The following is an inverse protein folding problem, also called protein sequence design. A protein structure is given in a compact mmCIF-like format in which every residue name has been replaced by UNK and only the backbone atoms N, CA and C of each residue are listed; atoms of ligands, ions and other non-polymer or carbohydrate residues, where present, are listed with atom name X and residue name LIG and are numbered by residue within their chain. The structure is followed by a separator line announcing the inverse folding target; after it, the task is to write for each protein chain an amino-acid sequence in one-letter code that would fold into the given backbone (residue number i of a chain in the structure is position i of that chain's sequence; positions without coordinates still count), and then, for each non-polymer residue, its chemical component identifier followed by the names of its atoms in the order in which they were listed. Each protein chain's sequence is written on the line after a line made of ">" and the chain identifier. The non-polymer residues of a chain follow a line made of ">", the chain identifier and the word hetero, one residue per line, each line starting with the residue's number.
data_IF_006093776142
#
_entry.id   IF_006093776142
#
_cell.length_a   1.000
_cell.length_b   1.000
_cell.length_c   1.000
_cell.angle_alpha   90.00
_cell.angle_beta   90.00
_cell.angle_gamma   90.00
#
_symmetry.space_group_name_H-M   'P 1'
#
loop_
_entity.id
_entity.type
_entity.pdbx_description
1 polymer ?
#
# COMPACT_ATOMS: atom_id res chain seq x y z
N UNK A 1 -5.67 -5.94 -9.53
CA UNK A 1 -4.61 -5.38 -10.71
C UNK A 1 -5.45 -4.10 -10.76
N UNK A 2 -4.43 -3.11 -11.12
CA UNK A 2 -5.06 -1.49 -11.25
C UNK A 2 -3.63 -0.93 -12.23
N UNK A 3 -4.17 0.14 -13.20
CA UNK A 3 -2.88 0.33 -14.07
C UNK A 3 -2.46 1.47 -13.28
N UNK A 4 -1.50 1.98 -13.32
CA UNK A 4 -0.22 3.12 -12.87
C UNK A 4 -0.80 4.05 -12.65
N UNK A 5 -1.81 4.37 -13.88
CA UNK A 5 -2.49 6.19 -13.39
C UNK A 5 -3.52 6.05 -12.21
N UNK A 6 -3.88 4.93 -12.28
CA UNK A 6 -5.32 4.57 -10.96
C UNK A 6 -4.53 4.33 -9.83
N UNK A 7 -3.34 3.97 -9.85
CA UNK A 7 -2.39 3.84 -8.54
C UNK A 7 -1.91 5.22 -8.12
N UNK A 8 -1.36 6.32 -9.29
CA UNK A 8 -0.85 7.43 -8.50
C UNK A 8 -2.14 7.80 -8.20
N UNK A 9 -3.21 8.47 -8.54
CA UNK A 9 -4.22 8.66 -8.25
C UNK A 9 -4.70 8.31 -6.89
N UNK A 10 -4.57 7.13 -6.50
CA UNK A 10 -4.61 6.25 -5.36
C UNK A 10 -3.25 6.86 -4.10
N UNK A 11 -2.26 7.12 -4.44
CA UNK A 11 -1.13 7.25 -3.52
C UNK A 11 -1.61 8.61 -3.71
N UNK A 12 -1.96 9.62 -4.34
CA UNK A 12 -2.14 11.36 -4.28
C UNK A 12 -3.29 11.23 -3.16
N UNK A 13 -4.43 10.67 -3.02
CA UNK A 13 -5.48 10.71 -2.15
C UNK A 13 -4.65 10.02 -0.82
N UNK A 14 -4.56 8.87 -0.42
CA UNK A 14 -3.78 8.60 0.80
C UNK A 14 -3.18 9.70 1.03
N UNK A 15 -2.01 10.24 0.33
CA UNK A 15 -1.08 11.76 0.87
C UNK A 15 -1.54 12.34 0.99
N UNK A 16 -2.88 12.89 0.75
CA UNK A 16 -3.50 14.14 1.09
C UNK A 16 -3.64 13.84 2.32
N UNK A 17 -3.69 12.60 2.99
CA UNK A 17 -4.01 11.95 4.57
C UNK A 17 -3.02 12.03 4.89
N UNK A 18 -1.49 12.19 4.87
CA UNK A 18 -0.30 12.10 5.40
C UNK A 18 0.08 10.75 5.30
N UNK A 19 -0.54 9.76 4.23
CA UNK A 19 0.31 8.76 3.88
C UNK A 19 -0.11 7.31 4.66
N UNK A 20 -0.05 6.41 4.26
CA UNK A 20 -0.48 5.00 5.10
C UNK A 20 0.42 3.56 4.72
N UNK A 21 0.59 3.32 5.81
CA UNK A 21 1.82 2.09 5.78
C UNK A 21 1.38 1.11 4.86
N UNK A 22 2.67 1.05 3.89
CA UNK A 22 3.14 0.35 2.82
C UNK A 22 4.14 -0.73 2.51
N UNK A 23 4.35 -1.24 1.51
CA UNK A 23 5.10 -2.62 1.44
C UNK A 23 5.31 -2.76 -0.06
N UNK A 24 6.55 -2.95 -0.50
CA UNK A 24 6.77 -3.03 -2.06
C UNK A 24 7.08 -2.34 -2.44
N UNK A 25 6.93 -0.77 -1.85
CA UNK A 25 6.51 0.76 -2.57
C UNK A 25 7.63 2.06 -1.55
N UNK A 26 7.84 2.98 -2.21
CA UNK A 26 7.82 3.96 -1.56
C UNK A 26 7.48 5.12 -2.18
N UNK A 27 7.27 6.51 -1.41
CA UNK A 27 7.12 7.49 -2.28
C UNK A 27 7.08 8.66 -0.86
N UNK A 28 7.61 9.95 -1.61
CA UNK A 28 7.33 11.14 -1.09
C UNK A 28 6.48 11.65 -0.86
N UNK A 29 6.24 12.79 0.21
CA UNK A 29 4.61 13.58 0.13
C UNK A 29 5.39 14.87 -0.01
N UNK A 30 4.36 15.57 -1.30
CA UNK A 30 4.56 17.05 -1.78
C UNK A 30 3.73 17.70 -1.84
N UNK A 31 3.05 18.90 -1.13
CA UNK A 31 2.13 19.41 -1.52
C UNK A 31 0.78 18.42 -1.55
N UNK A 32 0.74 17.67 -0.58
CA UNK A 32 -0.47 16.37 -0.52
C UNK A 32 -0.44 15.96 -1.70
N UNK A 33 0.36 15.87 -2.14
CA UNK A 33 0.50 14.53 -3.65
C UNK A 33 1.77 13.57 -3.50
N UNK A 34 1.66 12.46 -3.69
CA UNK A 34 2.88 11.68 -3.70
C UNK A 34 3.61 11.79 -5.11
N UNK A 35 5.50 11.51 -4.47
CA UNK A 35 5.79 12.03 -5.54
C UNK A 35 7.21 11.11 -5.46
N UNK A 36 7.99 10.60 -6.84
CA UNK A 36 9.11 10.20 -6.43
C UNK A 36 8.91 8.60 -6.35
N UNK A 37 7.34 8.12 -6.74
CA UNK A 37 6.77 6.89 -6.36
C UNK A 37 8.07 5.61 -7.06
N UNK A 38 8.35 4.78 -6.30
CA UNK A 38 9.30 3.49 -6.64
C UNK A 38 8.36 2.19 -6.00
N UNK A 39 7.84 1.14 -7.00
CA UNK A 39 7.30 -0.14 -7.23
C UNK A 39 8.80 -1.04 -6.92
N UNK A 40 9.00 -1.75 -6.01
CA UNK A 40 10.39 -2.76 -5.65
C UNK A 40 11.48 -1.78 -6.79
N UNK A 41 11.74 -0.72 -6.22
CA UNK A 41 12.76 -0.11 -6.75
C UNK A 41 12.56 1.03 -8.03
N UNK A 42 11.65 0.49 -8.51
CA UNK A 42 11.46 0.93 -9.95
C UNK A 42 10.80 2.35 -9.60
N UNK A 43 11.00 3.14 -10.54
CA UNK A 43 9.83 4.32 -10.89
C UNK A 43 8.65 3.92 -11.66
N UNK A 44 7.06 4.10 -10.77
CA UNK A 44 6.00 3.72 -11.35
C UNK A 44 5.86 4.54 -13.03
N UNK A 45 5.45 3.86 -13.45
CA UNK A 45 4.79 3.53 -15.31
C UNK A 45 3.45 3.70 -15.35
N UNK A 46 2.96 4.98 -16.10
CA UNK A 46 1.53 4.59 -15.33
C UNK A 46 0.78 4.14 -16.19
N UNK A 47 1.61 3.44 -17.32
CA UNK A 47 0.96 2.83 -18.95
C UNK A 47 0.95 1.36 -18.35
N UNK A 48 1.61 1.32 -17.28
CA UNK A 48 1.49 -0.40 -16.62
C UNK A 48 0.65 -0.90 -15.65
N UNK A 49 0.86 -2.01 -15.60
CA UNK A 49 -0.55 -2.60 -14.42
C UNK A 49 0.24 -3.45 -13.52
N UNK A 50 -0.41 -3.05 -12.59
CA UNK A 50 -0.24 -3.42 -10.60
C UNK A 50 -0.40 -3.96 -9.96
N UNK A 51 0.23 -5.29 -9.20
CA UNK A 51 -1.00 -6.10 -8.18
C UNK A 51 -0.63 -5.50 -7.08
N UNK A 52 -1.81 -5.16 -6.60
CA UNK A 52 -2.26 -4.55 -5.20
C UNK A 52 -2.88 -5.34 -4.25
N UNK A 53 -2.33 -5.72 -2.85
CA UNK A 53 -3.43 -6.44 -2.16
C UNK A 53 -3.46 -5.01 -0.93
N UNK A 54 -4.74 -5.36 -0.30
CA UNK A 54 -5.27 -4.41 0.25
C UNK A 54 -6.66 -4.93 1.18
N UNK A 55 -7.08 -4.32 2.14
CA UNK A 55 -7.76 -4.82 2.83
C UNK A 55 -9.59 -4.39 2.15
N UNK A 56 -10.63 -4.97 2.08
CA UNK A 56 -11.48 -5.18 1.26
C UNK A 56 -12.65 -3.81 1.49
N UNK A 57 -12.69 -3.63 2.54
CA UNK A 57 -13.40 -1.84 3.07
C UNK A 57 -12.47 -0.79 2.18
N UNK A 58 -11.33 -0.96 2.10
CA UNK A 58 -10.37 0.07 0.77
C UNK A 58 -10.49 -0.02 -0.47
N UNK A 59 -10.64 -1.69 -0.80
CA UNK A 59 -10.94 -1.64 -2.31
C UNK A 59 -12.15 -1.47 -2.66
N UNK A 60 -13.24 -1.29 -1.86
CA UNK A 60 -14.80 -1.23 -1.95
C UNK A 60 -15.01 0.57 -1.59
N UNK A 61 -13.69 1.17 -1.70
CA UNK A 61 -13.74 2.52 -2.14
C UNK A 61 -14.25 3.26 -0.22
N UNK A 62 -13.78 2.42 0.17
CA UNK A 62 -13.75 2.77 2.22
C UNK A 62 -12.80 4.37 1.88
N UNK A 63 -13.05 5.04 3.08
CA UNK A 63 -12.13 6.34 3.77
C UNK A 63 -11.73 7.21 2.11
N UNK A 64 -12.77 7.03 1.16
CA UNK A 64 -12.63 8.20 0.44
C UNK A 64 -12.27 7.20 -0.85
N UNK A 65 -12.03 5.67 -1.02
CA UNK A 65 -10.82 5.53 -2.22
C UNK A 65 -11.61 5.42 -3.29
N UNK A 66 -12.93 6.20 -3.70
CA UNK A 66 -14.02 5.90 -4.58
C UNK A 66 -12.99 5.56 -6.07
N UNK A 67 -12.29 5.88 -6.12
CA UNK A 67 -11.18 5.46 -7.63
C UNK A 67 -11.10 3.88 -7.83
N UNK A 68 -11.36 3.28 -6.78
CA UNK A 68 -10.90 1.44 -6.50
C UNK A 68 -12.59 1.08 -7.02
N UNK A 69 -13.24 1.66 -6.70
CA UNK A 69 -14.41 0.69 -6.88
C UNK A 69 -14.76 0.08 -7.83
N UNK A 70 -14.29 0.88 -9.26
CA UNK A 70 -14.85 0.26 -10.47
C UNK A 70 -13.85 -0.54 -10.88
N UNK A 71 -12.64 -0.79 -9.87
CA UNK A 71 -11.64 -2.32 -10.04
C UNK A 71 -12.04 -3.61 -9.42
N UNK A 72 -11.95 -4.36 -10.78
CA UNK A 72 -12.08 -5.63 -10.70
C UNK A 72 -11.35 -6.12 -9.24
N UNK A 73 -12.00 -6.79 -8.89
CA UNK A 73 -11.16 -7.82 -7.31
C UNK A 73 -11.16 -9.16 -7.39
N UNK A 74 -9.99 -9.63 -6.55
CA UNK A 74 -9.92 -10.82 -6.30
C UNK A 74 -9.76 -11.43 -5.27
N UNK A 75 -11.06 -11.76 -4.29
CA UNK A 75 -10.39 -11.80 -3.03
C UNK A 75 -9.71 -13.42 -2.83
N UNK A 76 -9.15 -13.26 -1.84
CA UNK A 76 -7.92 -14.49 -1.73
C UNK A 76 -8.67 -15.38 -0.05
N UNK A 77 -9.62 -14.81 0.73
CA UNK A 77 -10.02 -15.12 1.55
C UNK A 77 -9.72 -15.30 2.81
N UNK A 78 -8.41 -14.41 2.70
CA UNK A 78 -7.16 -14.25 4.10
C UNK A 78 -7.38 -12.63 4.77
N UNK A 79 -8.07 -13.16 5.83
CA UNK A 79 -8.30 -11.37 6.50
C UNK A 79 -7.00 -11.08 7.08
N UNK A 80 -6.63 -9.95 7.55
CA UNK A 80 -5.69 -9.20 8.12
C UNK A 80 -5.41 -9.61 9.17
N UNK A 81 -6.38 -9.92 10.59
CA UNK A 81 -6.06 -10.56 11.34
C UNK A 81 -5.51 -11.89 11.43
N UNK A 82 -5.68 -12.65 10.45
CA UNK A 82 -5.37 -14.14 10.45
C UNK A 82 -3.54 -14.19 9.87
N UNK A 83 -3.67 -13.10 9.12
CA UNK A 83 -2.28 -12.84 8.23
C UNK A 83 -1.06 -12.20 9.55
N UNK A 84 -1.53 -11.69 10.20
CA UNK A 84 -1.05 -11.20 11.78
C UNK A 84 -0.76 -12.42 12.42
N UNK A 85 -1.16 -13.06 13.05
CA UNK A 85 -1.38 -14.12 13.64
C UNK A 85 -0.36 -15.10 13.05
N UNK A 86 -0.54 -15.44 11.58
CA UNK A 86 0.51 -16.14 11.55
C UNK A 86 1.61 -15.52 11.28
N UNK A 87 2.29 -14.12 10.98
CA UNK A 87 3.09 -13.59 11.09
C UNK A 87 3.85 -14.08 12.51
N UNK A 88 2.79 -13.28 13.28
CA UNK A 88 3.83 -13.63 15.11
C UNK A 88 3.86 -14.74 15.33
N UNK A 89 3.24 -15.92 14.72
CA UNK A 89 3.62 -17.33 15.23
C UNK A 89 4.94 -17.79 14.17
N UNK A 90 5.11 -17.18 13.25
CA UNK A 90 6.04 -17.60 12.46
C UNK A 90 7.10 -17.25 13.25
N UNK A 91 7.77 -15.87 14.03
CA UNK A 91 8.35 -15.09 14.22
C UNK A 91 8.69 -16.12 15.67
N UNK A 92 7.55 -16.39 16.43
CA UNK A 92 8.03 -17.27 17.73
C UNK A 92 8.64 -18.59 17.30
N UNK A 93 8.17 -19.45 16.07
CA UNK A 93 8.91 -20.77 15.73
C UNK A 93 10.25 -20.56 15.34
N UNK A 94 10.79 -19.14 15.00
CA UNK A 94 12.35 -18.76 14.47
C UNK A 94 12.76 -19.00 15.53
N UNK A 95 12.34 -18.30 17.24
CA UNK A 95 12.54 -17.93 18.41
C UNK A 95 12.95 -16.18 18.29
N UNK A 96 12.01 -15.50 17.31
CA UNK A 96 12.59 -14.03 17.14
C UNK A 96 11.42 -13.65 17.81
N UNK A 97 11.07 -12.03 18.25
CA UNK A 97 10.41 -11.22 18.65
C UNK A 97 10.03 -10.44 17.86
N UNK A 98 8.53 -10.23 17.92
CA UNK A 98 7.97 -8.95 17.32
C UNK A 98 8.75 -7.53 18.05
N UNK A 99 9.09 -7.02 16.37
CA UNK A 99 9.63 -5.83 16.56
C UNK A 99 9.41 -4.99 15.05
N UNK A 100 9.49 -3.37 15.45
CA UNK A 100 9.83 -3.06 13.66
C UNK A 100 10.95 -1.77 14.09
N UNK A 101 11.14 -1.42 12.89
CA UNK A 101 12.62 -0.19 12.26
C UNK A 101 11.30 0.85 11.98
N UNK A 102 11.12 2.19 11.56
CA UNK A 102 10.96 2.71 10.56
C UNK A 102 11.95 3.02 9.67
N UNK A 103 11.77 2.48 8.61
CA UNK A 103 11.84 2.06 7.28
C UNK A 103 11.78 3.67 5.93
N UNK A 104 10.88 4.82 6.79
CA UNK A 104 10.99 5.76 5.83
C UNK A 104 10.19 5.64 4.21
N UNK A 105 9.54 4.36 4.40
CA UNK A 105 8.75 3.92 3.12
C UNK A 105 7.91 5.22 2.35
N UNK A 106 7.61 5.56 3.42
CA UNK A 106 6.09 7.09 3.02
C UNK A 106 7.04 7.99 3.68
N UNK A 107 7.80 9.20 3.33
CA UNK A 107 8.27 10.30 3.85
C UNK A 107 7.74 11.83 2.94
N UNK A 108 8.31 12.90 3.91
CA UNK A 108 8.13 14.12 3.17
C UNK A 108 9.16 14.56 2.71
N UNK A 109 8.48 15.24 0.99
CA UNK A 109 10.04 15.86 0.37
C UNK A 109 10.16 16.92 1.09
N UNK A 110 11.37 17.11 0.67
CA UNK A 110 12.14 18.53 1.37
C UNK A 110 12.19 19.44 0.11
#
# INVERSE_FOLDING_TARGET
>A
KLSGKVLQVFLNHISNKGGWPAAGITWQIKDKAAVNVLINGQPLNETEDYTIAMVDYVANGGDDCAMLRPIPQKSIGYVLRDALIEYFTDLNKEGKKVSSKIEKRVSNAE
#
